data_IF_989525948782
#
_entry.id   IF_989525948782
#
_cell.length_a   1.000
_cell.length_b   1.000
_cell.length_c   1.000
_cell.angle_alpha   90.00
_cell.angle_beta   90.00
_cell.angle_gamma   90.00
#
_symmetry.space_group_name_H-M   'P 1'
#
loop_
_entity.id
_entity.type
_entity.pdbx_description
1 polymer ?
#
# COMPACT_ATOMS: atom_id res chain seq x y z
N UNK A 1 31.01 -25.63 22.31
CA UNK A 1 29.85 -25.67 22.53
C UNK A 1 29.10 -24.17 22.46
N UNK A 2 29.61 -23.19 23.80
CA UNK A 2 28.79 -21.89 23.38
C UNK A 2 29.07 -21.07 22.10
N UNK A 3 30.28 -21.04 21.31
CA UNK A 3 30.08 -20.40 19.95
C UNK A 3 29.49 -20.93 19.02
N UNK A 4 29.16 -22.06 19.30
CA UNK A 4 27.95 -22.70 18.38
C UNK A 4 26.49 -22.11 18.98
N UNK A 5 26.65 -22.11 19.97
CA UNK A 5 25.03 -21.72 20.91
C UNK A 5 25.25 -20.20 20.73
N UNK A 6 26.08 -19.23 20.87
CA UNK A 6 26.04 -17.61 20.06
C UNK A 6 25.22 -17.63 18.78
N UNK A 7 26.19 -18.60 18.21
CA UNK A 7 25.82 -18.33 16.58
C UNK A 7 24.23 -18.54 15.86
N UNK A 8 23.69 -19.87 16.77
CA UNK A 8 22.73 -19.81 16.82
C UNK A 8 21.46 -19.30 17.15
N UNK A 9 21.75 -18.74 18.47
CA UNK A 9 21.29 -17.63 19.22
C UNK A 9 21.10 -16.19 17.66
N UNK A 10 21.92 -15.86 17.63
CA UNK A 10 22.02 -14.64 16.90
C UNK A 10 21.19 -15.16 15.22
N UNK A 11 21.29 -16.39 14.66
CA UNK A 11 20.94 -16.77 13.85
C UNK A 11 18.98 -16.87 14.40
N UNK A 12 18.97 -17.45 15.26
CA UNK A 12 17.37 -16.79 15.47
C UNK A 12 16.98 -15.71 15.27
N UNK A 13 17.39 -14.61 16.09
CA UNK A 13 17.16 -13.55 16.46
C UNK A 13 17.23 -12.96 14.89
N UNK A 14 18.03 -13.00 13.98
CA UNK A 14 17.95 -12.36 12.85
C UNK A 14 16.47 -12.66 11.94
N UNK A 15 16.54 -14.68 12.16
CA UNK A 15 14.97 -14.61 11.39
C UNK A 15 14.06 -14.53 11.96
N UNK A 16 13.55 -14.12 13.33
CA UNK A 16 12.62 -13.15 14.54
C UNK A 16 12.49 -11.74 13.53
N UNK A 17 13.65 -11.02 13.43
CA UNK A 17 13.46 -9.62 12.93
C UNK A 17 13.17 -9.74 11.67
N UNK A 18 13.58 -10.49 10.93
CA UNK A 18 13.59 -10.15 9.23
C UNK A 18 11.88 -10.85 9.00
N UNK A 19 11.49 -11.93 10.02
CA UNK A 19 9.91 -12.08 10.02
C UNK A 19 9.04 -11.01 10.51
N UNK A 20 9.07 -10.68 11.46
CA UNK A 20 8.56 -9.57 11.75
C UNK A 20 8.37 -8.68 10.93
N UNK A 21 8.99 -8.13 10.54
CA UNK A 21 9.77 -6.97 9.29
C UNK A 21 8.66 -7.60 7.66
N UNK A 22 9.11 -8.63 7.70
CA UNK A 22 7.99 -8.92 6.41
C UNK A 22 6.31 -9.12 6.28
N UNK A 23 6.22 -9.90 7.23
CA UNK A 23 4.87 -9.86 8.36
C UNK A 23 4.03 -8.99 8.09
N UNK A 24 4.63 -7.12 8.13
CA UNK A 24 4.42 -6.03 7.82
C UNK A 24 3.38 -5.48 6.61
N UNK A 25 4.10 -5.99 5.54
CA UNK A 25 4.05 -6.04 4.53
C UNK A 25 2.30 -5.85 4.02
N UNK A 26 1.84 -7.39 4.14
CA UNK A 26 0.20 -7.43 4.10
C UNK A 26 -0.57 -6.48 4.67
N UNK A 27 0.02 -6.70 5.87
CA UNK A 27 -1.11 -6.04 6.76
C UNK A 27 -0.89 -4.16 6.32
N UNK A 28 0.27 -3.67 6.28
CA UNK A 28 0.28 -2.19 5.84
C UNK A 28 -0.73 -1.77 4.12
N UNK A 29 -0.19 -3.07 3.40
CA UNK A 29 -1.32 -3.11 2.35
C UNK A 29 -2.96 -3.08 2.35
N UNK A 30 -3.17 -4.07 3.51
CA UNK A 30 -4.64 -4.06 3.87
C UNK A 30 -5.01 -2.83 4.61
N UNK A 31 -4.15 -2.33 5.38
CA UNK A 31 -4.55 -0.85 5.78
C UNK A 31 -4.70 0.31 5.00
N UNK A 32 -3.86 0.08 3.89
CA UNK A 32 -3.98 1.39 2.99
C UNK A 32 -5.10 0.90 1.97
N UNK A 33 -5.65 -0.23 1.65
CA UNK A 33 -6.88 -0.37 0.74
C UNK A 33 -7.92 -0.16 1.70
N UNK A 34 -7.95 -0.50 3.03
CA UNK A 34 -9.04 0.10 3.56
C UNK A 34 -9.19 1.71 3.69
N UNK A 35 -8.26 2.06 3.96
CA UNK A 35 -7.77 4.11 4.03
C UNK A 35 -8.64 4.08 2.42
N UNK A 36 -8.02 3.65 0.91
CA UNK A 36 -8.82 4.22 0.04
C UNK A 36 -10.01 4.03 -0.35
N UNK A 37 -10.68 3.04 0.77
CA UNK A 37 -11.98 2.92 0.60
C UNK A 37 -12.68 3.45 1.31
N UNK A 38 -12.00 4.10 2.44
CA UNK A 38 -12.61 5.49 3.28
C UNK A 38 -12.89 6.58 2.41
N UNK A 39 -11.58 6.82 1.79
CA UNK A 39 -11.62 8.19 1.03
C UNK A 39 -12.77 8.20 -0.60
N UNK A 40 -12.68 6.56 -0.89
CA UNK A 40 -13.74 6.27 -2.20
C UNK A 40 -15.07 6.72 -1.53
N UNK A 41 -15.32 6.23 -0.52
CA UNK A 41 -16.23 6.72 0.08
C UNK A 41 -17.09 8.16 0.26
N UNK A 42 -16.30 8.66 0.71
CA UNK A 42 -16.19 10.07 0.97
C UNK A 42 -15.99 10.99 0.04
N UNK A 43 -15.61 10.91 -1.36
CA UNK A 43 -15.53 11.13 -2.58
C UNK A 43 -16.46 11.28 -3.43
N UNK A 44 -17.52 9.85 -3.06
CA UNK A 44 -18.99 9.62 -3.50
C UNK A 44 -20.03 10.30 -2.85
N UNK A 45 -19.65 10.60 -1.59
CA UNK A 45 -20.68 11.48 -0.98
C UNK A 45 -20.89 12.99 -1.16
N UNK A 46 -19.76 13.20 -1.82
CA UNK A 46 -19.63 14.71 -2.15
C UNK A 46 -19.99 14.47 -4.10
N UNK A 47 -19.61 13.31 -4.55
CA UNK A 47 -20.77 13.11 -5.89
C UNK A 47 -21.63 13.24 -5.85
N UNK A 48 -22.80 12.73 -4.66
CA UNK A 48 -23.80 12.53 -5.07
C UNK A 48 -24.64 13.53 -4.41
N UNK A 49 -23.87 14.99 -3.68
CA UNK A 49 -24.56 15.94 -3.80
C UNK A 49 -25.23 16.60 -5.09
N UNK A 50 -24.07 16.79 -5.96
CA UNK A 50 -23.86 17.43 -7.40
C UNK A 50 -24.33 16.19 -8.10
N UNK A 51 -24.93 15.34 -8.08
CA UNK A 51 -25.36 14.00 -9.06
C UNK A 51 -27.15 14.52 -8.37
N UNK A 52 -27.62 14.66 -7.39
CA UNK A 52 -28.81 15.26 -7.52
C UNK A 52 -29.17 16.48 -8.06
N UNK A 53 -28.39 17.76 -7.98
CA UNK A 53 -28.30 18.38 -8.79
C UNK A 53 -28.89 18.64 -10.19
N UNK A 54 -28.09 17.24 -10.56
CA UNK A 54 -27.86 16.97 -12.41
C UNK A 54 -29.47 15.93 -12.44
N UNK A 55 -29.76 15.13 -11.69
CA UNK A 55 -31.16 14.50 -11.42
C UNK A 55 -32.22 15.47 -11.93
N UNK A 56 -32.16 17.01 -10.83
CA UNK A 56 -33.39 17.63 -11.17
C UNK A 56 -33.33 18.46 -12.28
N UNK A 57 -32.31 19.10 -12.92
CA UNK A 57 -32.00 20.25 -13.69
C UNK A 57 -31.24 19.81 -15.05
N UNK A 58 -30.47 18.82 -15.27
CA UNK A 58 -29.94 18.16 -16.22
C UNK A 58 -29.94 16.52 -16.62
N UNK A 59 -31.44 15.62 -16.42
CA UNK A 59 -31.70 14.99 -16.60
C UNK A 59 -31.05 13.57 -16.05
N UNK A 60 -30.03 14.01 -15.12
CA UNK A 60 -29.34 13.04 -14.41
C UNK A 60 -27.76 13.14 -14.76
N UNK A 61 -27.58 13.72 -15.97
CA UNK A 61 -26.85 13.65 -16.75
C UNK A 61 -25.52 14.54 -15.86
N UNK A 62 -24.64 14.07 -14.93
CA UNK A 62 -23.54 15.15 -14.19
C UNK A 62 -22.78 15.74 -14.96
N UNK A 63 -22.39 15.21 -16.10
CA UNK A 63 -21.34 15.36 -17.19
C UNK A 63 -21.77 17.07 -17.86
N UNK A 64 -23.04 17.08 -17.75
CA UNK A 64 -24.09 18.23 -18.56
C UNK A 64 -23.71 19.58 -17.39
N UNK A 65 -24.48 19.22 -16.06
CA UNK A 65 -24.39 20.02 -15.25
C UNK A 65 -22.53 20.68 -14.63
N UNK A 66 -21.44 19.91 -15.11
CA UNK A 66 -20.09 20.58 -14.82
C UNK A 66 -20.00 21.26 -16.09
N UNK A 67 -20.59 20.86 -17.52
CA UNK A 67 -20.23 21.79 -18.53
C UNK A 67 -21.16 22.95 -18.73
N UNK A 68 -21.96 22.75 -17.86
CA UNK A 68 -22.74 24.18 -17.74
C UNK A 68 -22.29 25.10 -16.93
N UNK A 69 -21.80 24.63 -15.28
CA UNK A 69 -21.00 25.28 -14.72
C UNK A 69 -19.51 25.85 -15.15
N UNK A 70 -19.19 25.16 -16.27
CA UNK A 70 -17.73 25.62 -17.06
C UNK A 70 -18.19 26.67 -17.59
N UNK A 71 -18.97 27.11 -18.68
CA UNK A 71 -19.22 27.57 -19.65
C UNK A 71 -19.94 28.79 -18.67
N UNK A 72 -20.49 28.99 -17.50
CA UNK A 72 -20.82 30.11 -17.05
C UNK A 72 -20.25 31.44 -16.96
N UNK A 73 -20.61 32.56 -17.14
CA UNK A 73 -19.57 33.25 -17.28
C UNK A 73 -19.00 34.11 -15.99
N UNK A 74 -19.62 33.46 -14.68
CA UNK A 74 -18.98 33.66 -13.18
C UNK A 74 -17.90 32.72 -13.25
N UNK A 75 -16.83 33.31 -12.60
CA UNK A 75 -15.74 32.61 -11.93
C UNK A 75 -16.04 31.56 -11.28
N UNK A 76 -16.84 31.69 -10.12
CA UNK A 76 -16.90 30.93 -9.07
C UNK A 76 -17.96 29.75 -9.48
N UNK A 77 -18.61 29.76 -10.64
CA UNK A 77 -19.20 27.98 -11.00
C UNK A 77 -18.17 27.85 -11.98
N UNK A 78 -17.55 28.38 -12.81
CA UNK A 78 -16.48 27.54 -13.27
C UNK A 78 -15.47 27.12 -12.57
N UNK A 79 -15.39 27.58 -11.58
CA UNK A 79 -14.31 26.54 -10.30
C UNK A 79 -15.02 25.53 -9.79
N UNK A 80 -16.24 25.72 -9.33
CA UNK A 80 -17.57 24.71 -8.98
C UNK A 80 -17.59 23.32 -10.36
N UNK A 81 -17.45 23.83 -11.10
CA UNK A 81 -17.27 23.04 -11.98
C UNK A 81 -16.24 22.26 -12.70
N UNK A 82 -14.87 22.43 -12.47
CA UNK A 82 -13.81 21.69 -12.25
C UNK A 82 -13.95 21.18 -11.14
N UNK A 83 -14.02 21.85 -9.58
CA UNK A 83 -14.20 20.51 -8.49
C UNK A 83 -15.05 19.46 -8.44
N UNK A 84 -16.25 19.50 -9.36
CA UNK A 84 -16.92 18.46 -9.76
C UNK A 84 -16.17 17.59 -10.49
N UNK A 85 -15.56 18.21 -11.49
CA UNK A 85 -14.68 17.15 -12.85
C UNK A 85 -13.37 16.39 -11.87
N UNK A 86 -12.99 17.27 -11.21
CA UNK A 86 -11.93 16.91 -9.92
C UNK A 86 -12.42 15.71 -9.29
N UNK A 87 -13.44 15.65 -8.49
CA UNK A 87 -13.95 15.09 -7.73
C UNK A 87 -14.54 13.28 -8.55
N UNK A 88 -15.06 13.62 -10.18
CA UNK A 88 -15.11 12.73 -10.95
C UNK A 88 -13.99 11.78 -11.28
N UNK A 89 -12.73 12.26 -11.50
CA UNK A 89 -11.82 11.93 -11.85
C UNK A 89 -10.84 11.30 -10.94
N UNK A 90 -10.96 11.36 -9.63
CA UNK A 90 -10.36 11.10 -8.49
C UNK A 90 -11.46 9.93 -7.67
N UNK A 91 -12.85 10.01 -8.39
CA UNK A 91 -13.56 8.48 -7.86
C UNK A 91 -12.75 7.62 -8.85
N UNK A 92 -12.54 8.08 -10.10
CA UNK A 92 -12.33 6.59 -11.39
C UNK A 92 -10.91 6.26 -10.61
N UNK A 93 -9.95 7.15 -10.25
CA UNK A 93 -8.61 6.49 -9.98
C UNK A 93 -8.76 6.08 -8.60
N UNK A 94 -9.54 6.54 -7.64
CA UNK A 94 -9.87 5.26 -6.43
C UNK A 94 -9.97 4.06 -6.46
N UNK A 95 -11.55 3.84 -7.40
CA UNK A 95 -11.87 2.82 -7.78
C UNK A 95 -11.25 1.44 -8.33
N UNK A 96 -10.10 2.71 -9.55
CA UNK A 96 -9.58 1.60 -10.03
C UNK A 96 -8.45 1.07 -9.13
N UNK A 97 -7.63 1.89 -8.63
CA UNK A 97 -6.69 1.77 -7.10
C UNK A 97 -6.88 0.59 -6.34
N UNK A 98 -8.02 0.52 -6.10
CA UNK A 98 -8.86 -0.71 -5.02
C UNK A 98 -9.15 -1.89 -6.13
N UNK A 99 -9.53 -1.50 -6.74
CA UNK A 99 -9.77 -3.17 -7.91
C UNK A 99 -8.50 -3.68 -8.07
N UNK A 100 -7.24 -2.98 -8.20
CA UNK A 100 -6.26 -3.72 -8.37
C UNK A 100 -5.65 -4.23 -7.15
N UNK A 101 -5.59 -3.37 -6.29
CA UNK A 101 -5.31 -4.18 -4.84
C UNK A 101 -6.12 -5.24 -4.62
N UNK A 102 -7.14 -5.44 -4.79
CA UNK A 102 -8.20 -6.55 -4.90
C UNK A 102 -7.86 -7.82 -5.26
N UNK A 103 -6.76 -7.93 -5.85
CA UNK A 103 -6.17 -8.85 -6.96
C UNK A 103 -5.99 -10.96 -6.10
N UNK A 104 -6.23 -11.26 -6.55
CA UNK A 104 -6.03 -12.31 -5.73
C UNK A 104 -4.46 -13.05 -4.86
N UNK A 105 -3.82 -12.92 -6.37
CA UNK A 105 -2.82 -13.39 -5.84
C UNK A 105 -1.57 -11.93 -5.33
N UNK A 106 -1.16 -12.43 -4.13
CA UNK A 106 -0.55 -11.65 -3.68
C UNK A 106 0.76 -11.10 -4.06
N UNK A 107 1.38 -11.78 -5.03
CA UNK A 107 2.65 -11.15 -5.59
C UNK A 107 1.93 -10.07 -6.48
N UNK A 108 0.80 -9.80 -7.40
CA UNK A 108 0.40 -9.25 -8.45
C UNK A 108 -0.36 -7.81 -6.77
N UNK A 109 -0.67 -8.02 -5.71
CA UNK A 109 -1.01 -7.33 -5.02
C UNK A 109 0.07 -6.57 -4.40
N UNK A 110 1.34 -6.67 -4.16
CA UNK A 110 2.21 -6.13 -3.87
C UNK A 110 2.94 -5.06 -5.11
N UNK A 111 2.67 -5.35 -6.11
CA UNK A 111 3.17 -4.60 -7.34
C UNK A 111 2.20 -3.46 -7.81
N UNK A 112 0.97 -4.12 -7.24
CA UNK A 112 -0.46 -2.93 -8.12
C UNK A 112 -0.07 -2.22 -6.76
N UNK A 113 0.80 -2.28 -5.13
CA UNK A 113 0.74 -1.78 -4.46
C UNK A 113 1.78 -0.04 -4.91
N UNK A 114 2.69 -0.98 -5.15
CA UNK A 114 3.93 -0.07 -5.91
C UNK A 114 3.55 1.07 -6.86
N UNK A 115 2.62 0.54 -7.92
CA UNK A 115 2.56 1.32 -9.07
C UNK A 115 1.10 2.24 -8.70
N UNK A 116 0.46 1.94 -7.77
CA UNK A 116 -0.91 2.51 -7.11
C UNK A 116 -0.55 3.92 -5.86
N UNK A 117 0.36 3.52 -5.01
CA UNK A 117 0.54 4.30 -4.25
C UNK A 117 1.16 5.65 -4.18
N UNK A 118 0.70 6.52 -3.09
CA UNK A 118 0.87 7.79 -3.26
C UNK A 118 1.82 8.13 -2.04
N UNK A 119 2.93 9.09 -2.35
CA UNK A 119 3.87 9.17 -0.63
C UNK A 119 2.51 10.23 -0.10
N UNK A 120 1.91 10.83 -0.22
CA UNK A 120 1.21 11.42 0.74
C UNK A 120 -0.19 10.44 1.35
N UNK A 121 -0.68 9.33 0.64
CA UNK A 121 -1.35 8.50 0.89
C UNK A 121 -0.12 7.46 2.27
N UNK A 122 0.59 7.01 1.45
CA UNK A 122 1.82 5.69 2.57
C UNK A 122 1.90 7.02 3.77
N UNK A 123 2.31 8.23 3.61
CA UNK A 123 3.24 9.22 4.68
C UNK A 123 1.75 8.69 5.61
N UNK A 124 0.22 8.87 5.31
CA UNK A 124 -0.76 9.17 6.23
C UNK A 124 -0.68 8.07 7.01
N UNK A 125 -1.17 6.90 6.14
CA UNK A 125 -1.64 5.25 6.86
C UNK A 125 -0.30 5.33 7.50
N UNK A 126 0.99 5.63 6.89
CA UNK A 126 2.62 4.96 7.97
C UNK A 126 2.05 5.95 9.25
N UNK A 127 1.41 7.44 9.87
CA UNK A 127 1.15 8.19 10.57
C UNK A 127 0.23 7.17 11.73
N UNK A 128 -0.83 6.52 11.22
CA UNK A 128 -1.48 5.72 12.43
C UNK A 128 -1.26 3.95 12.09
N UNK A 129 -0.55 3.52 11.41
CA UNK A 129 0.03 2.52 11.21
C UNK A 129 0.18 1.67 12.89
N UNK A 130 -0.64 0.44 13.07
CA UNK A 130 0.45 -0.19 14.24
C UNK A 130 0.79 -1.67 13.76
N UNK A 131 2.06 -1.84 14.28
CA UNK A 131 2.71 -3.58 14.10
C UNK A 131 1.33 -4.12 14.28
N UNK A 132 1.02 -5.37 13.99
CA UNK A 132 0.47 -6.19 13.85
C UNK A 132 1.33 -7.42 13.47
N UNK A 133 0.71 -8.78 14.70
CA UNK A 133 1.26 -9.92 13.48
C UNK A 133 0.02 -10.80 13.05
N UNK A 134 -0.32 -10.72 11.94
CA UNK A 134 -1.15 -10.85 10.78
C UNK A 134 -0.68 -12.84 11.07
N UNK A 135 -2.13 -14.09 10.60
CA UNK A 135 -1.41 -14.89 10.77
C UNK A 135 -1.89 -15.41 9.29
N UNK A 136 -2.25 -14.63 8.26
CA UNK A 136 -2.86 -14.84 6.85
C UNK A 136 -1.66 -15.60 6.19
N UNK A 137 -1.65 -16.59 5.27
CA UNK A 137 -0.64 -17.12 4.49
C UNK A 137 0.17 -16.41 4.23
N UNK A 138 -0.09 -15.05 3.49
CA UNK A 138 0.37 -13.82 3.11
C UNK A 138 1.64 -13.56 3.47
N UNK A 139 1.14 -13.21 5.36
CA UNK A 139 1.98 -12.68 6.18
C UNK A 139 3.19 -13.57 6.75
N UNK A 140 2.42 -14.89 6.69
CA UNK A 140 3.43 -16.41 6.85
C UNK A 140 3.83 -16.98 5.86
N UNK A 141 4.26 -16.66 4.41
CA UNK A 141 4.99 -16.85 3.00
C UNK A 141 5.81 -15.54 3.36
N UNK A 142 5.72 -14.26 3.13
CA UNK A 142 6.68 -13.41 3.67
C UNK A 142 7.44 -13.46 4.67
N UNK A 143 7.10 -13.58 5.74
CA UNK A 143 7.84 -13.11 6.80
C UNK A 143 8.53 -14.55 6.80
N UNK A 144 8.74 -15.84 6.41
CA UNK A 144 9.43 -17.13 6.27
C UNK A 144 10.64 -16.67 5.08
N UNK A 145 10.09 -16.23 3.96
CA UNK A 145 11.01 -15.77 2.69
C UNK A 145 12.04 -15.04 3.37
N UNK A 146 11.46 -13.88 3.91
CA UNK A 146 12.52 -13.06 4.42
C UNK A 146 13.77 -12.66 5.58
N UNK A 147 13.06 -13.59 6.61
CA UNK A 147 13.51 -14.37 8.04
C UNK A 147 14.64 -15.49 7.20
N UNK A 148 14.77 -15.86 6.09
CA UNK A 148 16.15 -16.99 5.77
C UNK A 148 16.63 -16.10 4.91
N UNK A 149 15.93 -14.92 3.94
CA UNK A 149 16.91 -14.10 3.46
C UNK A 149 18.22 -13.62 4.41
N UNK A 150 17.81 -13.23 5.86
CA UNK A 150 18.63 -12.68 6.55
C UNK A 150 19.43 -13.86 6.92
N UNK A 151 19.08 -14.66 7.30
CA UNK A 151 19.85 -15.79 8.17
C UNK A 151 21.06 -16.26 6.75
N UNK A 152 20.59 -16.29 5.34
CA UNK A 152 21.36 -16.39 4.42
C UNK A 152 22.41 -15.41 3.97
N UNK A 153 21.88 -13.98 4.23
CA UNK A 153 23.17 -13.17 3.62
C UNK A 153 24.19 -13.04 5.22
N UNK A 154 23.94 -13.12 6.21
CA UNK A 154 24.60 -13.08 7.28
C UNK A 154 25.76 -14.52 7.18
N UNK A 155 25.27 -15.41 6.64
CA UNK A 155 26.20 -16.37 6.14
C UNK A 155 26.77 -16.28 5.05
N UNK A 156 26.39 -15.86 4.18
CA UNK A 156 27.00 -15.22 2.77
C UNK A 156 28.28 -13.86 3.12
N UNK A 157 27.78 -13.15 4.07
CA UNK A 157 28.92 -12.14 4.68
C UNK A 157 29.92 -12.67 5.57
N UNK A 158 29.97 -13.58 6.53
CA UNK A 158 30.85 -13.96 7.12
C UNK A 158 31.47 -14.90 6.24
N UNK A 159 31.15 -15.69 5.73
CA UNK A 159 31.88 -16.54 4.53
C UNK A 159 32.79 -15.72 3.94
N UNK A 160 32.07 -14.36 3.17
CA UNK A 160 33.16 -13.80 2.22
C UNK A 160 34.43 -12.79 3.16
N UNK A 161 33.99 -12.63 4.57
CA UNK A 161 35.02 -11.94 5.46
C UNK A 161 35.68 -12.89 6.08
N UNK A 162 35.72 -14.13 6.02
CA UNK A 162 36.31 -15.03 6.30
C UNK A 162 37.82 -15.56 5.25
N UNK A 163 36.71 -15.63 3.94
CA UNK A 163 37.78 -15.63 3.04
C UNK A 163 38.82 -13.86 2.37
N UNK A 164 38.39 -12.90 2.70
CA UNK A 164 39.56 -11.96 2.77
C UNK A 164 39.90 -11.85 4.10
N UNK A 165 40.42 -12.28 5.36
CA UNK A 165 40.99 -12.63 6.33
C UNK A 165 42.13 -14.15 6.27
N UNK A 166 41.56 -14.58 5.04
CA UNK A 166 42.59 -15.59 5.04
C UNK A 166 42.15 -17.15 6.19
N UNK A 167 40.74 -16.75 7.05
CA UNK A 167 40.45 -17.77 7.90
C UNK A 167 39.63 -18.81 7.26
N UNK A 168 40.38 -20.04 7.00
CA UNK A 168 39.40 -21.63 6.04
C UNK A 168 38.27 -21.59 6.75
N UNK A 169 37.13 -21.46 5.40
CA UNK A 169 36.09 -21.86 5.93
C UNK A 169 35.96 -22.92 6.92
N UNK A 170 35.39 -22.97 7.88
CA UNK A 170 34.91 -24.08 8.65
C UNK A 170 33.52 -24.79 8.51
N UNK A 171 33.23 -25.77 7.81
CA UNK A 171 32.16 -26.44 7.93
C UNK A 171 31.45 -27.16 8.77
#
# INVERSE_FOLDING_TARGET
>A
MIMNAVKSTVDYCLFTLGFIVAVQLPEFIQQYKQYLVGKLSENQWHIDGYQKIADQSYGGDIKVLINEYLKNDKTAFQQTGQLVADLQQRHEFLSNAISKLETPSYIHQVINFIQYLTLEDVKTVSSYYQLAVPISIEAMSSGLILGFVFVWLRVLLSTLLGRLVGIPARY
#
